data_IF_201185404642
#
_entry.id   IF_201185404642
#
_cell.length_a   1.000
_cell.length_b   1.000
_cell.length_c   1.000
_cell.angle_alpha   90.00
_cell.angle_beta   90.00
_cell.angle_gamma   90.00
#
_symmetry.space_group_name_H-M   'P 1'
#
loop_
_entity.id
_entity.type
_entity.pdbx_description
1 polymer ?
#
# COMPACT_ATOMS: atom_id res chain seq x y z
N UNK A 1 -17.08 13.49 4.42
CA UNK A 1 -17.24 11.81 4.22
C UNK A 1 -15.87 11.26 4.54
N UNK A 2 -14.72 12.07 4.28
CA UNK A 2 -13.29 11.27 4.94
C UNK A 2 -13.23 11.24 6.63
N UNK A 3 -13.57 12.31 7.39
CA UNK A 3 -13.89 12.16 8.60
C UNK A 3 -14.84 10.87 9.22
N UNK A 4 -15.95 10.85 8.02
CA UNK A 4 -16.72 9.33 8.66
C UNK A 4 -15.80 8.28 8.08
N UNK A 5 -15.34 8.49 6.89
CA UNK A 5 -14.49 7.05 6.50
C UNK A 5 -13.18 7.12 8.08
N UNK A 6 -12.35 7.80 8.54
CA UNK A 6 -11.84 7.49 9.31
C UNK A 6 -11.85 7.16 10.78
N UNK A 7 -13.18 7.51 11.02
CA UNK A 7 -14.11 6.78 12.24
C UNK A 7 -14.60 5.52 12.15
N UNK A 8 -14.56 5.04 11.23
CA UNK A 8 -14.92 3.45 10.62
C UNK A 8 -14.92 2.84 9.23
N UNK A 9 -13.20 2.76 8.68
CA UNK A 9 -13.31 2.46 7.80
C UNK A 9 -13.72 1.46 7.36
N UNK A 10 -13.72 0.03 8.12
CA UNK A 10 -14.60 -1.03 7.42
C UNK A 10 -15.74 -1.14 7.06
N UNK A 11 -16.68 0.06 7.54
CA UNK A 11 -17.77 0.30 6.84
C UNK A 11 -17.86 0.61 5.37
N UNK A 12 -16.36 0.99 4.41
CA UNK A 12 -16.50 0.83 3.53
C UNK A 12 -15.66 -0.45 2.40
N UNK A 13 -14.80 -1.03 3.44
CA UNK A 13 -13.94 -2.20 2.62
C UNK A 13 -14.43 -3.80 3.68
N UNK A 14 -15.79 -3.78 4.60
CA UNK A 14 -15.65 -4.94 4.97
C UNK A 14 -17.09 -5.95 5.07
N UNK A 15 -17.62 -5.36 3.29
CA UNK A 15 -18.95 -5.99 3.34
C UNK A 15 -18.01 -7.10 2.36
N UNK A 16 -18.26 -8.58 2.32
CA UNK A 16 -17.58 -9.68 1.16
C UNK A 16 -19.16 -9.27 0.46
N UNK A 17 -20.03 -8.77 0.75
CA UNK A 17 -21.17 -8.44 -0.52
C UNK A 17 -20.38 -6.90 -0.92
N UNK A 18 -19.85 -6.12 -0.53
CA UNK A 18 -19.22 -4.76 -1.29
C UNK A 18 -18.39 -4.95 -2.26
N UNK A 19 -17.64 -5.85 -2.37
CA UNK A 19 -16.72 -5.93 -3.77
C UNK A 19 -17.77 -6.96 -4.62
N UNK A 20 -19.20 -7.99 -4.12
CA UNK A 20 -20.26 -8.48 -4.96
C UNK A 20 -21.45 -7.66 -5.47
N UNK A 21 -21.46 -6.53 -4.71
CA UNK A 21 -22.63 -5.82 -4.87
C UNK A 21 -21.97 -4.66 -5.86
N UNK A 22 -20.77 -4.50 -5.88
CA UNK A 22 -20.80 -3.80 -7.45
C UNK A 22 -20.90 -4.68 -8.18
N UNK A 23 -21.93 -4.23 -9.37
CA UNK A 23 -22.03 -4.84 -10.74
C UNK A 23 -20.54 -4.96 -11.31
N UNK A 24 -20.47 -5.48 -12.63
CA UNK A 24 -19.43 -5.49 -13.17
C UNK A 24 -19.55 -3.84 -13.73
N UNK A 25 -18.34 -3.46 -14.68
CA UNK A 25 -18.29 -2.33 -14.32
C UNK A 25 -19.02 -1.56 -15.53
N UNK A 26 -19.72 -0.40 -15.05
CA UNK A 26 -18.97 0.76 -14.43
C UNK A 26 -18.68 1.08 -13.33
N UNK A 27 -19.87 0.44 -11.95
CA UNK A 27 -20.10 0.82 -10.76
C UNK A 27 -18.98 0.46 -9.73
N UNK A 28 -18.37 -0.41 -10.18
CA UNK A 28 -17.29 -1.57 -9.12
C UNK A 28 -16.25 -0.31 -8.96
N UNK A 29 -15.83 0.43 -7.53
CA UNK A 29 -14.43 1.35 -7.91
C UNK A 29 -13.32 0.86 -8.36
N UNK A 30 -12.11 1.35 -8.81
CA UNK A 30 -11.00 0.98 -8.53
C UNK A 30 -10.15 0.57 -7.54
N UNK A 31 -9.83 -0.61 -7.17
CA UNK A 31 -8.80 -0.79 -6.63
C UNK A 31 -7.63 -1.16 -6.64
N UNK A 32 -6.54 -1.21 -5.90
CA UNK A 32 -5.19 -1.76 -5.88
C UNK A 32 -5.52 -2.83 -5.02
N UNK A 33 -4.89 -4.31 -5.29
CA UNK A 33 -4.41 -4.86 -4.13
C UNK A 33 -2.97 -5.47 -5.02
N UNK A 34 -2.28 -5.51 -3.74
CA UNK A 34 -0.65 -5.64 -3.28
C UNK A 34 -0.24 -6.92 -3.73
N UNK A 35 -1.04 -7.77 -3.06
CA UNK A 35 -0.51 -9.13 -2.71
C UNK A 35 -0.16 -9.29 -1.25
N UNK A 36 1.17 -10.11 -1.37
CA UNK A 36 2.42 -10.10 -0.01
C UNK A 36 3.53 -8.95 -0.08
N UNK A 37 3.30 -8.04 -1.25
CA UNK A 37 4.52 -7.43 -1.85
C UNK A 37 4.18 -5.76 -0.92
N UNK A 38 3.16 -6.07 0.01
CA UNK A 38 2.58 -4.61 0.62
C UNK A 38 4.04 -4.93 1.54
N UNK A 39 4.54 -6.42 1.87
CA UNK A 39 5.49 -6.27 3.10
C UNK A 39 6.56 -6.14 2.68
N UNK A 40 7.37 -5.98 1.55
CA UNK A 40 8.32 -5.76 0.70
C UNK A 40 8.40 -4.47 0.81
N UNK A 41 7.59 -3.41 0.04
CA UNK A 41 7.55 -2.09 -0.36
C UNK A 41 7.42 -1.39 1.31
N UNK A 42 6.60 -1.43 2.20
CA UNK A 42 6.79 -1.51 3.51
C UNK A 42 7.98 -1.40 4.41
N UNK A 43 8.74 -2.63 4.38
CA UNK A 43 10.50 -2.26 4.34
C UNK A 43 11.24 -1.78 3.59
N UNK A 44 11.13 -1.16 2.39
CA UNK A 44 11.59 -0.36 1.81
C UNK A 44 11.71 0.65 1.52
N UNK A 45 10.29 0.97 1.59
CA UNK A 45 9.32 2.79 1.99
C UNK A 45 9.84 3.18 3.30
N UNK A 46 9.87 2.23 4.36
CA UNK A 46 9.87 2.70 6.05
C UNK A 46 11.26 3.58 6.20
N UNK A 47 12.21 3.70 5.20
CA UNK A 47 13.51 4.33 5.47
C UNK A 47 14.09 5.52 4.21
N UNK A 48 14.80 6.30 4.43
CA UNK A 48 15.35 6.79 6.23
C UNK A 48 14.45 7.27 7.39
N UNK A 49 14.65 7.36 8.05
CA UNK A 49 14.12 7.83 8.98
C UNK A 49 13.87 9.24 8.88
N UNK A 50 12.68 10.64 9.26
CA UNK A 50 11.31 9.69 8.53
C UNK A 50 10.64 9.39 7.31
N UNK A 51 9.96 7.92 7.80
CA UNK A 51 9.73 7.56 5.99
C UNK A 51 8.88 8.89 5.07
N UNK A 52 9.35 7.71 4.26
CA UNK A 52 9.16 8.54 2.81
C UNK A 52 7.35 8.79 2.57
N UNK A 53 6.79 10.11 1.96
CA UNK A 53 5.05 9.97 1.77
C UNK A 53 4.69 8.78 1.06
N UNK A 54 5.06 7.80 0.51
CA UNK A 54 4.81 6.60 -0.32
C UNK A 54 4.49 5.65 0.71
N UNK A 55 5.39 5.41 1.56
CA UNK A 55 4.91 4.82 2.78
C UNK A 55 3.80 4.78 3.44
N UNK A 56 3.14 6.06 3.72
CA UNK A 56 1.76 6.12 3.77
C UNK A 56 0.45 4.75 3.11
N UNK A 57 1.18 4.08 2.35
CA UNK A 57 0.11 2.91 1.80
C UNK A 57 0.34 2.07 2.57
N UNK A 58 1.21 1.93 2.54
CA UNK A 58 1.41 0.61 3.22
C UNK A 58 1.50 0.71 4.62
N UNK A 59 1.83 1.25 5.48
CA UNK A 59 1.77 1.56 6.70
C UNK A 59 1.03 0.68 7.51
N UNK A 60 1.71 0.10 8.93
CA UNK A 60 0.83 0.23 9.63
C UNK A 60 0.79 -1.48 9.79
N UNK A 61 0.30 -2.19 11.35
CA UNK A 61 0.59 -3.64 11.08
C UNK A 61 -0.29 -4.65 11.37
N UNK A 62 -0.53 -5.50 11.10
CA UNK A 62 -1.17 -6.73 11.38
C UNK A 62 -1.56 -6.91 13.20
N UNK A 63 -2.36 -7.37 13.46
CA UNK A 63 -2.23 -7.83 14.97
C UNK A 63 -2.35 -9.09 15.03
N UNK A 64 -1.40 -9.33 15.56
CA UNK A 64 -1.67 -11.14 15.60
C UNK A 64 -2.64 -11.77 16.86
N UNK A 65 -3.49 -12.72 16.84
CA UNK A 65 -4.24 -13.16 17.76
C UNK A 65 -3.65 -14.33 18.28
N UNK A 66 -4.48 -14.89 19.32
CA UNK A 66 -4.87 -16.77 19.23
C UNK A 66 -5.66 -17.49 18.51
N UNK A 67 -6.47 -16.47 17.74
CA UNK A 67 -8.07 -16.56 17.18
C UNK A 67 -7.68 -16.32 15.78
N UNK A 68 -6.34 -15.86 14.98
CA UNK A 68 -6.72 -15.39 14.32
C UNK A 68 -5.58 -14.03 13.94
N UNK A 69 -5.92 -13.14 12.79
CA UNK A 69 -5.46 -11.65 12.71
C UNK A 69 -6.31 -10.62 12.84
N UNK A 70 -6.37 -9.34 13.35
CA UNK A 70 -6.86 -8.17 13.30
C UNK A 70 -6.07 -7.12 11.93
N UNK A 71 -6.76 -7.20 11.17
CA UNK A 71 -6.44 -6.27 9.47
C UNK A 71 -6.09 -5.19 10.29
N UNK A 72 -4.49 -3.78 9.69
CA UNK A 72 -4.82 -2.86 9.96
C UNK A 72 -5.66 -2.22 8.52
N UNK A 73 -6.35 -1.00 9.17
CA UNK A 73 -7.34 -0.13 8.19
C UNK A 73 -6.52 1.32 8.48
N UNK A 74 -6.64 1.85 6.98
CA UNK A 74 -6.58 3.26 7.25
C UNK A 74 -7.10 3.94 5.62
N UNK A 75 -7.47 5.25 6.35
CA UNK A 75 -7.58 5.92 5.19
C UNK A 75 -6.67 7.48 5.11
N UNK A 76 -6.43 7.92 3.58
CA UNK A 76 -5.97 8.95 2.93
C UNK A 76 -6.47 9.41 2.29
N UNK A 77 -6.50 11.25 3.23
CA UNK A 77 -6.92 11.85 2.36
C UNK A 77 -6.11 12.58 0.85
N UNK A 78 -7.35 13.24 -0.07
CA UNK A 78 -6.87 13.99 -1.41
C UNK A 78 -5.94 14.44 -1.25
N UNK A 79 -5.39 14.96 -0.50
CA UNK A 79 -3.60 15.77 0.08
C UNK A 79 -2.31 14.88 0.25
N UNK A 80 -3.03 13.64 1.22
CA UNK A 80 -2.29 12.50 1.33
C UNK A 80 -2.15 11.38 0.30
N UNK A 81 -3.03 11.21 -0.50
CA UNK A 81 -2.81 10.34 -2.01
C UNK A 81 -1.95 11.14 -2.87
N UNK A 82 -2.03 12.61 -2.82
CA UNK A 82 -1.38 13.57 -3.85
C UNK A 82 0.21 13.68 -3.32
N UNK A 83 0.67 13.70 -2.51
CA UNK A 83 1.84 13.38 -1.79
C UNK A 83 2.40 12.29 -2.48
N UNK A 84 1.97 11.18 -1.81
CA UNK A 84 2.23 9.83 -2.44
C UNK A 84 2.41 8.99 -3.13
N UNK A 85 1.73 10.13 -4.63
CA UNK A 85 1.51 9.65 -6.05
C UNK A 85 2.78 10.51 -6.24
N UNK A 86 3.25 11.89 -6.07
CA UNK A 86 4.46 12.07 -6.39
C UNK A 86 5.62 11.86 -5.50
N UNK A 87 5.82 11.15 -4.29
CA UNK A 87 7.01 10.22 -4.04
C UNK A 87 7.55 9.28 -4.78
N UNK A 88 6.04 8.42 -5.12
CA UNK A 88 5.89 7.24 -5.66
C UNK A 88 7.14 7.63 -7.00
N UNK A 89 6.98 8.60 -7.88
CA UNK A 89 7.61 9.03 -9.11
C UNK A 89 8.95 9.08 -8.59
N UNK A 90 9.70 9.39 -6.91
CA UNK A 90 11.11 9.73 -7.01
C UNK A 90 11.14 7.89 -6.54
N UNK A 91 10.92 6.79 -6.54
CA UNK A 91 11.36 5.52 -5.89
C UNK A 91 12.15 4.87 -7.00
N UNK A 92 13.50 4.52 -6.72
CA UNK A 92 13.76 3.78 -7.55
C UNK A 92 14.30 2.47 -6.57
N UNK A 93 13.49 1.75 -7.03
CA UNK A 93 13.15 0.12 -5.95
C UNK A 93 15.00 -0.47 -5.92
N UNK A 94 15.73 -0.42 -7.35
CA UNK A 94 17.32 -0.73 -7.31
C UNK A 94 18.45 -0.07 -6.64
N UNK A 95 17.80 1.52 -6.65
CA UNK A 95 18.63 2.30 -5.45
C UNK A 95 18.40 1.95 -3.91
N UNK A 96 17.18 1.35 -3.75
CA UNK A 96 16.78 1.08 -2.46
C UNK A 96 16.74 -0.08 -1.76
N UNK A 97 16.71 -1.00 -2.50
CA UNK A 97 17.28 -2.47 -2.56
C UNK A 97 18.98 -2.46 -2.65
N UNK A 98 19.90 -1.37 -3.16
CA UNK A 98 21.26 -1.30 -3.19
C UNK A 98 21.59 -1.02 -1.44
N UNK A 99 20.64 -0.10 -1.22
CA UNK A 99 21.38 0.77 0.05
C UNK A 99 20.72 -0.27 1.41
N UNK A 100 19.58 -0.89 1.34
CA UNK A 100 18.99 -1.96 2.02
C UNK A 100 19.63 -3.25 2.29
N UNK A 101 20.34 -3.75 1.13
CA UNK A 101 20.31 -5.51 1.13
C UNK A 101 21.90 -5.28 2.01
N UNK A 102 22.86 -4.38 2.41
CA UNK A 102 23.99 -4.91 2.69
C UNK A 102 23.80 -5.02 4.41
N UNK A 103 22.40 -4.64 5.05
CA UNK A 103 22.38 -4.44 6.21
C UNK A 103 21.74 -5.63 7.26
N UNK A 104 21.11 -6.59 5.66
CA UNK A 104 20.71 -7.87 6.58
C UNK A 104 21.63 -8.54 6.21
N UNK A 105 20.90 -9.80 6.66
CA UNK A 105 21.57 -11.26 6.70
C UNK A 105 21.54 -11.72 5.48
N UNK A 106 22.59 -12.37 4.89
CA UNK A 106 22.71 -13.12 3.24
C UNK A 106 21.70 -13.47 3.34
N UNK A 107 20.71 -14.46 3.37
CA UNK A 107 19.79 -14.99 3.66
C UNK A 107 18.38 -14.67 3.20
N UNK A 108 18.68 -13.60 3.70
CA UNK A 108 17.33 -11.74 3.60
C UNK A 108 17.24 -11.55 2.18
N UNK A 109 18.40 -11.18 2.43
CA UNK A 109 18.99 -10.46 1.23
C UNK A 109 19.03 -11.08 -0.22
N UNK A 110 19.28 -12.54 -0.24
CA UNK A 110 18.73 -13.23 -1.14
C UNK A 110 17.36 -13.77 -1.64
N UNK A 111 16.63 -13.67 -0.48
CA UNK A 111 15.10 -14.35 -0.65
C UNK A 111 14.39 -12.50 -1.45
N UNK A 112 14.68 -11.23 -0.92
CA UNK A 112 14.09 -10.13 -1.26
C UNK A 112 14.78 -9.99 -2.98
N UNK A 113 15.77 -10.22 -3.39
CA UNK A 113 16.49 -10.19 -4.64
C UNK A 113 15.59 -11.12 -5.42
N UNK A 114 15.65 -12.15 -4.98
CA UNK A 114 14.40 -12.98 -6.07
C UNK A 114 13.21 -12.06 -6.24
N UNK A 115 12.43 -11.69 -5.81
CA UNK A 115 11.09 -11.01 -5.32
C UNK A 115 11.57 -9.84 -5.91
N UNK A 116 12.75 -9.50 -6.48
CA UNK A 116 12.77 -7.80 -7.13
C UNK A 116 11.41 -7.55 -7.96
N UNK A 117 11.78 -8.47 -9.36
CA UNK A 117 10.38 -7.95 -10.33
C UNK A 117 9.18 -8.08 -9.89
N UNK A 118 8.58 -9.18 -9.34
CA UNK A 118 6.96 -9.17 -8.33
C UNK A 118 6.86 -8.30 -8.01
N UNK A 119 7.95 -7.29 -6.46
CA UNK A 119 7.35 -5.96 -6.21
C UNK A 119 7.31 -4.94 -6.74
N UNK A 120 8.76 -4.83 -7.95
CA UNK A 120 8.43 -3.77 -8.62
C UNK A 120 7.15 -3.95 -9.97
N UNK A 121 6.80 -5.13 -10.47
CA UNK A 121 5.06 -4.82 -10.69
C UNK A 121 3.94 -4.46 -10.04
N UNK A 122 3.97 -4.55 -8.35
CA UNK A 122 3.45 -3.47 -7.83
C UNK A 122 3.26 -2.60 -7.92
N UNK A 123 4.73 -1.83 -7.64
CA UNK A 123 5.23 -0.49 -7.34
C UNK A 123 4.66 0.25 -8.67
N UNK A 124 4.78 -0.57 -9.52
CA UNK A 124 4.39 0.40 -11.34
C UNK A 124 2.88 0.48 -11.02
N UNK A 125 2.06 -0.86 -10.55
CA UNK A 125 0.59 -0.90 -10.55
C UNK A 125 -0.07 0.68 -9.41
N UNK A 126 0.55 0.55 -8.41
CA UNK A 126 0.34 1.83 -7.23
C UNK A 126 0.87 2.75 -7.80
N UNK A 127 2.10 2.81 -8.76
CA UNK A 127 2.13 4.31 -9.08
C UNK A 127 0.86 4.99 -10.19
N UNK A 128 0.88 3.79 -11.12
CA UNK A 128 -0.68 4.51 -11.94
C UNK A 128 -2.02 4.36 -11.19
N UNK A 129 -1.98 3.47 -10.43
CA UNK A 129 -3.29 3.69 -9.35
C UNK A 129 -3.74 4.98 -8.72
N UNK A 130 -2.72 5.58 -7.59
CA UNK A 130 -2.09 6.75 -7.21
C UNK A 130 -2.22 7.89 -7.86
N UNK A 131 -1.52 7.73 -8.90
CA UNK A 131 -1.44 8.71 -10.21
C UNK A 131 -2.89 8.98 -10.20
N UNK A 132 -3.91 8.27 -10.50
CA UNK A 132 -5.50 8.08 -11.24
C UNK A 132 -5.56 8.77 -9.92
N UNK A 133 -6.18 8.37 -8.66
CA UNK A 133 -6.64 9.10 -7.68
C UNK A 133 -6.54 10.64 -7.71
N UNK A 134 -5.25 10.59 -7.34
CA UNK A 134 -4.52 12.04 -7.57
C UNK A 134 -5.46 13.15 -8.28
N UNK A 135 -5.02 13.03 -9.78
CA UNK A 135 -5.85 13.39 -10.39
C UNK A 135 -7.50 13.92 -10.67
N UNK A 136 -7.77 12.87 -9.91
CA UNK A 136 -9.50 12.99 -9.65
C UNK A 136 -9.38 13.73 -8.21
N UNK A 137 -8.50 14.13 -7.41
CA UNK A 137 -9.06 14.85 -6.36
C UNK A 137 -9.40 13.27 -5.07
N UNK A 138 -8.88 12.66 -5.25
CA UNK A 138 -10.11 11.36 -4.43
C UNK A 138 -8.77 10.83 -3.62
N UNK A 139 -9.32 10.64 -2.35
CA UNK A 139 -8.60 10.03 -1.32
C UNK A 139 -8.75 8.26 -1.65
N UNK A 140 -7.93 7.49 -0.66
CA UNK A 140 -7.45 6.51 -0.17
C UNK A 140 -8.10 5.78 0.89
N UNK A 141 -8.81 4.57 1.06
CA UNK A 141 -8.78 3.75 1.84
C UNK A 141 -8.12 2.06 1.54
N UNK A 142 -7.48 1.57 2.60
CA UNK A 142 -7.40 0.54 2.43
C UNK A 142 -6.84 -0.10 3.92
N UNK A 143 -6.86 -1.54 3.65
CA UNK A 143 -6.71 -2.92 4.70
C UNK A 143 -5.35 -3.82 4.53
N UNK A 144 -4.61 -4.03 5.44
CA UNK A 144 -3.21 -4.97 5.18
C UNK A 144 -4.14 -6.07 6.65
N UNK A 145 -4.29 -7.48 5.85
CA UNK A 145 -4.54 -8.50 6.35
C UNK A 145 -3.78 -9.98 5.83
#
# INVERSE_FOLDING_TARGET
MVNIARINPRAFLSDHHFWASWSDPPDRPEGLYLDKAWRDLQWLLGEPEPPRASYELVSGDVEMTSCGWIPFDRVLSAEQVRSVATDLTLVDLRELYQRRLPQESPDWAAIMDYRRDYVESYLEAARKFTAQLASLGLGLIYSIG
#
